data_IF_285311313285
#
_entry.id   IF_285311313285
#
_cell.length_a   1.000
_cell.length_b   1.000
_cell.length_c   1.000
_cell.angle_alpha   90.00
_cell.angle_beta   90.00
_cell.angle_gamma   90.00
#
_symmetry.space_group_name_H-M   'P 1'
#
loop_
_entity.id
_entity.type
_entity.pdbx_description
1 polymer ?
#
# COMPACT_ATOMS: atom_id res chain seq x y z
N UNK A 1 14.38 42.13 28.51
CA UNK A 1 13.65 41.04 29.02
C UNK A 1 12.58 40.53 28.13
N UNK A 2 12.55 39.58 27.82
CA UNK A 2 10.98 39.36 26.88
C UNK A 2 11.35 37.57 26.84
N UNK A 3 10.49 37.00 27.74
CA UNK A 3 10.51 35.34 28.00
C UNK A 3 9.44 35.26 26.41
N UNK A 4 9.68 33.67 26.33
CA UNK A 4 8.19 32.55 26.34
C UNK A 4 8.20 32.84 24.50
N UNK A 5 9.07 31.33 23.97
CA UNK A 5 8.00 30.16 24.52
C UNK A 5 9.29 28.98 23.21
N UNK A 6 9.55 28.03 23.58
CA UNK A 6 9.85 26.84 22.98
C UNK A 6 8.99 25.73 22.49
N UNK A 7 8.42 25.85 21.37
CA UNK A 7 7.38 25.13 20.85
C UNK A 7 8.25 23.58 20.89
N UNK A 8 7.97 22.79 22.20
CA UNK A 8 8.15 21.54 21.73
C UNK A 8 7.48 20.57 21.14
N UNK A 9 7.49 20.55 20.07
CA UNK A 9 7.00 19.71 19.48
C UNK A 9 6.82 17.92 20.37
N UNK A 10 5.56 17.69 20.58
CA UNK A 10 5.72 16.30 21.47
C UNK A 10 6.21 15.32 20.37
N UNK A 11 7.66 14.54 19.71
CA UNK A 11 8.03 13.89 19.13
C UNK A 11 7.01 12.62 19.68
N UNK A 12 6.24 12.15 19.60
CA UNK A 12 5.26 11.25 19.50
C UNK A 12 5.54 10.79 18.41
N UNK A 13 6.45 9.55 18.67
CA UNK A 13 6.36 8.64 17.47
C UNK A 13 5.42 8.25 16.59
N UNK A 14 5.11 7.92 15.70
CA UNK A 14 4.37 7.97 14.79
C UNK A 14 4.07 6.71 14.60
N UNK A 15 3.12 5.91 14.30
CA UNK A 15 3.06 4.35 14.06
C UNK A 15 3.09 4.24 12.30
N UNK A 16 4.04 3.07 12.21
CA UNK A 16 4.07 2.94 11.09
C UNK A 16 2.92 2.19 10.26
N UNK A 17 2.15 2.42 9.07
CA UNK A 17 1.22 1.34 8.67
C UNK A 17 1.23 1.06 7.09
N UNK A 18 1.61 -0.49 7.11
CA UNK A 18 1.51 -0.35 5.42
C UNK A 18 -0.11 -0.33 5.12
N UNK A 19 -0.40 0.09 4.24
CA UNK A 19 -1.54 -0.15 3.32
C UNK A 19 -1.21 -0.39 2.04
N UNK A 20 -1.58 -1.72 1.61
CA UNK A 20 -2.23 -2.29 0.36
C UNK A 20 -2.80 -2.23 -0.27
N UNK A 21 -3.03 -1.71 -1.76
CA UNK A 21 -3.77 -1.22 -2.64
C UNK A 21 -3.96 0.26 -2.53
N UNK A 22 -3.15 1.40 -2.05
CA UNK A 22 -3.22 2.31 -1.86
C UNK A 22 -3.03 3.20 -2.75
N UNK A 23 -3.27 2.83 -3.96
CA UNK A 23 -3.30 3.86 -5.59
C UNK A 23 -4.98 3.44 -5.86
N UNK A 24 -5.34 2.45 -5.39
CA UNK A 24 -6.63 2.01 -5.85
C UNK A 24 -7.84 3.53 -5.10
N UNK A 25 -9.14 3.79 -5.41
CA UNK A 25 -10.24 4.59 -4.99
C UNK A 25 -10.26 4.61 -3.70
N UNK A 26 -10.46 3.61 -3.00
CA UNK A 26 -10.96 3.18 -1.61
C UNK A 26 -9.12 3.53 -1.22
N UNK A 27 -7.74 2.87 -1.69
CA UNK A 27 -6.72 2.92 -0.39
C UNK A 27 -6.26 4.37 -0.94
N UNK A 28 -6.71 5.40 -1.66
CA UNK A 28 -6.27 6.55 -1.78
C UNK A 28 -7.25 7.29 -0.73
N UNK A 29 -8.27 7.18 -0.43
CA UNK A 29 -9.27 8.02 0.41
C UNK A 29 -8.68 7.80 1.09
N UNK A 30 -8.60 6.49 2.08
CA UNK A 30 -7.67 5.78 2.93
C UNK A 30 -6.48 6.46 3.74
N UNK A 31 -5.77 6.62 2.77
CA UNK A 31 -4.17 7.05 2.81
C UNK A 31 -4.85 8.39 3.31
N UNK A 32 -5.27 9.19 2.74
CA UNK A 32 -5.43 10.54 3.28
C UNK A 32 -5.65 10.67 4.27
N UNK A 33 -6.60 9.91 5.16
CA UNK A 33 -7.14 9.70 6.55
C UNK A 33 -5.90 9.41 7.58
N UNK A 34 -5.27 8.03 6.94
CA UNK A 34 -4.09 7.62 7.34
C UNK A 34 -3.03 8.99 7.85
N UNK A 35 -2.77 9.34 6.85
CA UNK A 35 -1.89 10.87 7.29
C UNK A 35 -1.69 11.64 8.04
N UNK A 36 -3.09 11.58 8.78
CA UNK A 36 -3.25 12.79 10.16
C UNK A 36 -2.35 12.46 11.02
N UNK A 37 -2.68 11.31 10.98
CA UNK A 37 -1.99 10.36 12.67
C UNK A 37 -0.83 9.64 12.41
N UNK A 38 -0.91 8.46 11.44
CA UNK A 38 0.55 7.58 11.14
C UNK A 38 1.59 7.82 10.29
N UNK A 39 2.04 7.29 9.84
CA UNK A 39 3.15 7.34 8.75
C UNK A 39 2.94 6.00 7.66
N UNK A 40 2.57 6.31 6.54
CA UNK A 40 2.41 5.15 5.88
C UNK A 40 3.06 4.50 4.70
N UNK A 41 3.20 3.15 4.77
CA UNK A 41 4.27 2.65 3.48
C UNK A 41 2.96 1.96 2.22
N UNK A 42 2.68 2.98 1.59
CA UNK A 42 2.06 2.46 0.67
C UNK A 42 1.97 1.73 -0.45
N UNK A 43 1.43 0.80 -0.43
CA UNK A 43 2.16 -0.46 -1.39
C UNK A 43 1.50 -0.75 -2.49
N UNK A 44 2.14 -0.48 -3.98
CA UNK A 44 1.29 -1.33 -4.83
C UNK A 44 2.55 -1.59 -6.01
N UNK A 45 1.71 -2.48 -6.89
CA UNK A 45 2.76 -3.03 -7.83
C UNK A 45 4.02 -2.00 -8.44
N UNK A 46 3.63 -1.00 -8.65
CA UNK A 46 4.73 -0.27 -9.45
C UNK A 46 4.98 0.94 -8.02
N UNK A 47 5.13 1.04 -6.71
CA UNK A 47 5.10 1.76 -5.81
C UNK A 47 6.34 2.69 -5.94
N UNK A 48 7.93 1.87 -6.12
CA UNK A 48 8.92 2.30 -6.39
C UNK A 48 8.91 3.43 -7.04
N UNK A 49 7.79 3.44 -7.93
CA UNK A 49 7.78 4.93 -9.18
C UNK A 49 7.14 6.02 -8.95
N UNK A 50 6.61 5.88 -7.89
CA UNK A 50 6.01 6.97 -7.12
C UNK A 50 6.43 7.97 -5.98
N UNK A 51 6.27 9.23 -6.29
CA UNK A 51 6.65 10.29 -5.47
C UNK A 51 6.36 9.84 -3.50
N UNK A 52 7.68 9.57 -2.96
CA UNK A 52 7.48 9.92 -1.54
C UNK A 52 6.98 11.22 -1.14
N UNK A 53 6.27 11.25 0.24
CA UNK A 53 6.10 12.49 1.00
C UNK A 53 6.35 12.24 2.60
N UNK A 54 6.16 13.99 3.13
CA UNK A 54 5.96 13.85 4.50
C UNK A 54 5.91 12.46 5.68
N UNK A 55 4.81 12.22 5.17
CA UNK A 55 4.13 11.06 5.86
C UNK A 55 3.84 9.67 4.91
N UNK A 56 4.00 9.74 3.88
CA UNK A 56 3.93 8.97 2.56
C UNK A 56 5.12 8.19 1.83
N UNK A 57 5.56 6.55 2.55
CA UNK A 57 6.79 5.84 1.63
C UNK A 57 5.69 5.23 0.64
N UNK A 58 6.57 5.39 -0.66
CA UNK A 58 5.72 4.38 -1.63
C UNK A 58 7.22 2.98 -1.40
N UNK A 59 6.28 1.78 -1.63
CA UNK A 59 7.27 0.84 -1.79
C UNK A 59 6.47 0.04 -3.15
N UNK A 60 7.19 -0.61 -4.05
CA UNK A 60 6.94 -2.10 -4.76
C UNK A 60 6.68 -3.34 -3.85
N UNK A 61 5.28 -3.73 -3.76
CA UNK A 61 4.83 -5.15 -3.33
C UNK A 61 3.92 -6.01 -4.21
N UNK A 62 4.34 -6.87 -4.12
CA UNK A 62 3.63 -7.93 -5.27
C UNK A 62 3.32 -8.90 -4.12
N UNK A 63 2.16 -8.82 -3.90
CA UNK A 63 1.74 -9.62 -2.64
C UNK A 63 1.27 -11.26 -2.37
N UNK A 64 1.31 -11.49 -3.48
CA UNK A 64 1.61 -12.64 -3.81
C UNK A 64 2.77 -13.70 -3.86
N UNK A 65 4.05 -12.96 -3.35
CA UNK A 65 5.45 -13.09 -3.25
C UNK A 65 5.98 -13.27 -2.17
N UNK A 66 6.05 -13.96 -1.29
CA UNK A 66 6.40 -13.90 0.26
C UNK A 66 7.57 -13.08 0.42
N UNK A 67 8.67 -13.25 -0.39
CA UNK A 67 9.83 -12.21 -0.43
C UNK A 67 9.33 -10.85 -0.62
N UNK A 68 8.84 -10.56 -1.54
CA UNK A 68 8.21 -9.05 -2.03
C UNK A 68 7.26 -8.25 -0.69
N UNK A 69 6.46 -9.47 -0.16
CA UNK A 69 5.70 -8.83 1.13
C UNK A 69 6.71 -8.54 2.40
N UNK A 70 7.53 -9.66 2.74
CA UNK A 70 8.74 -9.62 3.73
C UNK A 70 9.47 -8.08 3.42
N UNK A 71 9.79 -7.69 2.31
CA UNK A 71 10.90 -6.56 2.37
C UNK A 71 9.56 -5.23 2.46
N UNK A 72 8.62 -5.31 1.51
CA UNK A 72 7.52 -4.03 2.29
C UNK A 72 7.07 -3.82 2.73
N UNK A 73 6.85 -4.75 3.55
CA UNK A 73 6.51 -4.63 5.22
C UNK A 73 7.42 -4.57 6.18
N UNK A 74 8.81 -4.51 5.62
CA UNK A 74 10.19 -4.14 7.14
C UNK A 74 9.63 -2.87 7.23
N UNK A 75 9.54 -2.88 9.06
CA UNK A 75 9.30 -1.55 9.76
C UNK A 75 8.03 -1.07 10.23
N UNK A 76 7.24 -1.89 9.60
CA UNK A 76 5.63 -1.78 9.80
C UNK A 76 4.91 -2.00 11.01
N UNK A 77 4.57 -1.31 11.90
CA UNK A 77 3.52 -1.96 13.20
C UNK A 77 2.40 -2.41 12.70
N UNK A 78 1.51 -1.88 11.74
CA UNK A 78 0.21 -2.48 11.54
C UNK A 78 0.24 -2.54 9.59
N UNK A 79 -0.60 -3.69 9.03
CA UNK A 79 -0.92 -3.82 7.93
C UNK A 79 -2.24 -4.15 7.79
N UNK A 80 -2.32 -3.12 6.73
CA UNK A 80 -4.13 -2.84 6.39
C UNK A 80 -4.13 -3.62 4.68
N UNK A 81 -4.71 -5.09 4.81
CA UNK A 81 -4.85 -5.51 3.32
C UNK A 81 -5.88 -5.35 2.75
N UNK A 82 -6.11 -4.29 1.44
CA UNK A 82 -7.12 -3.66 1.00
C UNK A 82 -6.95 -3.68 -0.61
N UNK A 83 -6.73 -5.04 -0.99
CA UNK A 83 -6.59 -6.03 -2.31
C UNK A 83 -7.99 -6.31 -2.59
N UNK A 84 -8.77 -5.56 -3.15
CA UNK A 84 -10.13 -5.95 -3.88
C UNK A 84 -10.00 -7.15 -3.96
N UNK A 85 -10.65 -8.11 -3.94
CA UNK A 85 -11.03 -9.24 -4.39
C UNK A 85 -11.26 -9.01 -5.77
N UNK A 86 -10.69 -8.88 -6.71
CA UNK A 86 -11.22 -9.07 -7.86
C UNK A 86 -11.74 -10.38 -7.78
N UNK A 87 -12.32 -10.86 -7.60
CA UNK A 87 -13.47 -11.99 -8.29
C UNK A 87 -12.86 -12.32 -9.88
N UNK A 88 -12.72 -13.42 -10.17
CA UNK A 88 -12.19 -13.17 -11.44
C UNK A 88 -13.23 -13.45 -12.51
N UNK A 89 -13.76 -12.09 -12.81
CA UNK A 89 -14.43 -10.82 -13.72
C UNK A 89 -13.97 -11.75 -14.99
N UNK A 90 -13.19 -12.96 -15.22
CA UNK A 90 -13.09 -13.59 -16.80
C UNK A 90 -12.34 -14.87 -16.94
N UNK A 91 -12.63 -15.46 -15.36
CA UNK A 91 -13.22 -17.03 -16.17
C UNK A 91 -14.40 -16.87 -16.90
N UNK A 92 -14.57 -16.11 -18.01
CA UNK A 92 -15.35 -16.57 -19.00
C UNK A 92 -14.82 -17.30 -20.42
N UNK A 93 -14.55 -18.55 -19.69
CA UNK A 93 -14.66 -19.38 -21.60
C UNK A 93 -14.04 -18.83 -22.81
N UNK A 94 -12.67 -18.92 -22.73
CA UNK A 94 -12.29 -19.09 -23.96
C UNK A 94 -11.01 -19.84 -23.67
N UNK A 95 -11.68 -21.29 -24.03
CA UNK A 95 -11.45 -22.28 -23.93
C UNK A 95 -11.21 -21.86 -25.45
N UNK A 96 -9.87 -22.30 -26.44
CA UNK A 96 -9.97 -22.13 -27.39
C UNK A 96 -10.05 -23.76 -27.85
N UNK A 97 -12.01 -24.08 -28.10
CA UNK A 97 -12.24 -25.03 -28.18
C UNK A 97 -12.33 -25.69 -29.66
N UNK A 98 -10.99 -24.91 -30.67
CA UNK A 98 -11.34 -25.10 -32.07
C UNK A 98 -9.30 -25.76 -32.05
N UNK A 99 -8.86 -26.15 -31.07
CA UNK A 99 -7.79 -26.95 -31.10
C UNK A 99 -7.40 -28.14 -30.46
N UNK A 100 -8.32 -29.42 -30.31
CA UNK A 100 -8.57 -30.75 -29.74
C UNK A 100 -8.93 -31.29 -30.58
N UNK A 101 -8.59 -31.03 -32.14
CA UNK A 101 -9.24 -32.08 -33.12
C UNK A 101 -7.41 -32.73 -33.84
N UNK A 102 -6.60 -33.42 -32.52
CA UNK A 102 -5.81 -34.04 -33.18
C UNK A 102 -6.34 -35.16 -34.55
N UNK A 103 -6.71 -35.29 -35.79
CA UNK A 103 -6.72 -36.50 -36.30
C UNK A 103 -5.26 -36.93 -36.48
#
# INVERSE_FOLDING_TARGET
MHTTEANTESSGNRLKIALTGASGYIGHNLLEQLTLEYDVIALSRHGDQKENNSHVEWRSCELFSISSAEKALQGVDYAIYLVHSMMPTAKLTQANFADMDAH
#
